data_IF_432249699238
#
_entry.id   IF_432249699238
#
_cell.length_a   1.000
_cell.length_b   1.000
_cell.length_c   1.000
_cell.angle_alpha   90.00
_cell.angle_beta   90.00
_cell.angle_gamma   90.00
#
_symmetry.space_group_name_H-M   'P 1'
#
loop_
_entity.id
_entity.type
_entity.pdbx_description
1 polymer ?
#
# COMPACT_ATOMS: atom_id res chain seq x y z
N UNK A 1 -25.47 -7.33 -19.26
CA UNK A 1 -25.20 -5.51 -18.91
C UNK A 1 -25.98 -5.18 -17.93
N UNK A 2 -25.44 -5.34 -16.20
CA UNK A 2 -26.24 -4.75 -15.44
C UNK A 2 -25.83 -3.02 -15.20
N UNK A 3 -27.04 -2.37 -15.55
CA UNK A 3 -26.67 -0.70 -15.07
C UNK A 3 -26.24 -0.70 -13.67
N UNK A 4 -24.99 -0.12 -13.53
CA UNK A 4 -24.16 0.76 -12.33
C UNK A 4 -25.46 0.96 -11.44
N UNK A 5 -25.91 0.19 -9.95
CA UNK A 5 -26.42 1.01 -9.43
C UNK A 5 -26.53 2.53 -9.29
N UNK A 6 -27.43 3.42 -9.27
CA UNK A 6 -27.17 4.99 -9.36
C UNK A 6 -27.17 4.72 -7.48
N UNK A 7 -26.03 5.86 -7.39
CA UNK A 7 -25.57 6.18 -6.05
C UNK A 7 -26.02 7.74 -5.61
N UNK A 8 -26.88 8.35 -4.81
CA UNK A 8 -27.27 9.16 -4.60
C UNK A 8 -26.42 9.71 -3.39
N UNK A 9 -25.38 11.02 -3.70
CA UNK A 9 -24.62 11.71 -2.45
C UNK A 9 -25.68 12.44 -1.68
N UNK A 10 -25.70 12.79 -0.64
CA UNK A 10 -25.82 13.85 -0.18
C UNK A 10 -25.42 14.99 0.53
N UNK A 11 -25.68 15.90 -0.62
CA UNK A 11 -25.11 17.44 -0.31
C UNK A 11 -24.81 17.40 1.25
N UNK A 12 -23.74 18.41 1.74
CA UNK A 12 -24.14 18.86 3.30
C UNK A 12 -23.87 18.12 4.60
N UNK A 13 -23.93 17.13 3.97
CA UNK A 13 -24.11 15.98 5.43
C UNK A 13 -23.41 14.64 4.80
N UNK A 14 -22.66 14.28 6.18
CA UNK A 14 -21.58 12.94 5.90
C UNK A 14 -22.82 11.97 6.00
N UNK A 15 -22.21 10.52 5.04
CA UNK A 15 -22.81 9.05 5.39
C UNK A 15 -21.84 8.16 6.02
N UNK A 16 -21.47 7.54 7.14
CA UNK A 16 -20.77 6.70 7.48
C UNK A 16 -21.73 5.90 7.55
N UNK A 17 -21.19 4.14 6.97
CA UNK A 17 -21.82 2.99 7.67
C UNK A 17 -20.58 2.50 8.63
N UNK A 18 -21.25 2.05 10.24
CA UNK A 18 -20.95 1.84 11.43
C UNK A 18 -20.02 0.17 11.41
N UNK A 19 -20.86 -0.43 10.29
CA UNK A 19 -20.04 -1.61 10.10
C UNK A 19 -18.57 -1.97 9.82
N UNK A 20 -18.45 -1.07 8.65
CA UNK A 20 -17.39 -0.64 8.16
C UNK A 20 -16.47 0.39 8.69
N UNK A 21 -16.91 0.99 9.56
CA UNK A 21 -16.01 1.54 11.16
C UNK A 21 -15.84 0.64 11.73
N UNK A 22 -16.68 -0.05 11.85
CA UNK A 22 -16.33 -1.18 12.99
C UNK A 22 -15.42 -2.03 12.85
N UNK A 23 -15.19 -3.20 11.03
CA UNK A 23 -14.45 -3.61 10.69
C UNK A 23 -13.09 -2.52 10.28
N UNK A 24 -12.84 -1.27 10.05
CA UNK A 24 -11.60 -1.04 10.22
C UNK A 24 -10.97 -0.53 11.71
N UNK A 25 -11.86 -0.13 12.98
CA UNK A 25 -11.19 0.18 13.90
C UNK A 25 -10.60 -1.03 14.92
N UNK A 26 -11.17 -1.93 14.44
CA UNK A 26 -11.34 -3.20 15.39
C UNK A 26 -9.88 -3.98 14.67
N UNK A 27 -9.50 -4.52 16.32
CA UNK A 27 -8.43 -5.65 15.66
C UNK A 27 -8.32 -7.22 15.78
N UNK A 28 -10.08 -7.66 15.95
CA UNK A 28 -10.33 -8.95 16.21
C UNK A 28 -11.38 -9.31 14.82
N UNK A 29 -11.47 -10.86 14.39
CA UNK A 29 -11.97 -10.71 13.42
C UNK A 29 -13.01 -11.05 14.08
N UNK A 30 -14.47 -11.13 13.73
CA UNK A 30 -15.67 -11.69 13.77
C UNK A 30 -16.51 -12.69 13.04
N UNK A 31 -16.89 -13.68 13.48
CA UNK A 31 -17.82 -14.66 12.24
C UNK A 31 -18.89 -13.81 11.81
N UNK A 32 -19.68 -13.18 12.24
CA UNK A 32 -20.71 -12.25 11.39
C UNK A 32 -20.55 -10.37 12.02
N UNK A 33 -20.50 -9.90 11.04
CA UNK A 33 -20.58 -8.21 11.07
C UNK A 33 -22.19 -7.75 11.13
N UNK A 34 -22.82 -8.39 11.64
CA UNK A 34 -24.64 -7.90 11.63
C UNK A 34 -24.55 -6.84 13.04
N UNK A 35 -25.20 -6.36 12.84
CA UNK A 35 -25.63 -5.61 13.93
C UNK A 35 -25.95 -6.16 15.27
N UNK A 36 -26.96 -7.73 15.15
CA UNK A 36 -27.07 -8.51 16.23
C UNK A 36 -25.67 -9.39 16.91
N UNK A 37 -25.03 -9.59 15.76
CA UNK A 37 -23.59 -10.23 16.61
C UNK A 37 -22.95 -8.74 16.95
N UNK A 38 -22.75 -7.62 16.10
CA UNK A 38 -22.12 -6.82 17.01
C UNK A 38 -22.75 -6.35 18.42
N UNK A 39 -23.68 -6.14 18.38
CA UNK A 39 -24.32 -5.97 19.45
C UNK A 39 -24.49 -6.82 21.03
N UNK A 40 -24.75 -8.31 20.29
CA UNK A 40 -24.05 -9.25 21.62
C UNK A 40 -23.12 -9.08 21.75
N UNK A 41 -21.71 -9.15 21.29
CA UNK A 41 -20.61 -8.98 21.49
C UNK A 41 -19.92 -7.77 22.56
N UNK A 42 -20.27 -6.70 22.05
CA UNK A 42 -20.01 -4.99 22.66
C UNK A 42 -21.14 -4.95 23.71
N UNK A 43 -22.21 -4.88 23.78
CA UNK A 43 -22.99 -4.62 24.50
C UNK A 43 -24.04 -5.54 25.34
N UNK A 44 -24.14 -6.79 24.87
CA UNK A 44 -24.71 -8.23 25.67
C UNK A 44 -25.70 -8.15 25.34
N UNK A 45 -26.54 -7.74 24.24
CA UNK A 45 -27.88 -7.30 24.03
C UNK A 45 -28.12 -7.51 22.38
N UNK A 46 -29.25 -8.31 21.79
CA UNK A 46 -29.37 -8.29 20.71
C UNK A 46 -30.35 -7.52 20.27
N UNK A 47 -30.94 -7.82 19.40
CA UNK A 47 -31.82 -7.54 18.51
C UNK A 47 -33.43 -8.15 18.87
N UNK A 48 -34.50 -7.03 18.71
CA UNK A 48 -35.70 -8.16 19.01
C UNK A 48 -35.65 -8.83 17.70
N UNK A 49 -36.62 -10.14 18.44
CA UNK A 49 -36.82 -11.33 17.77
C UNK A 49 -38.58 -11.23 17.17
N UNK A 50 -38.26 -11.54 15.92
CA UNK A 50 -39.77 -11.39 15.20
C UNK A 50 -39.99 -12.64 14.63
N UNK A 51 -41.35 -13.30 14.10
CA UNK A 51 -41.65 -13.78 13.53
C UNK A 51 -41.91 -13.70 11.75
N UNK A 52 -41.60 -14.07 11.01
CA UNK A 52 -41.98 -14.03 9.33
C UNK A 52 -40.48 -12.89 8.82
N UNK A 53 -41.45 -12.36 8.06
CA UNK A 53 -40.32 -11.22 7.10
C UNK A 53 -40.85 -9.46 7.78
N UNK A 54 -40.44 -8.55 7.60
CA UNK A 54 -40.38 -7.49 8.48
C UNK A 54 -42.15 -6.74 8.03
N UNK A 55 -41.89 -6.88 6.54
CA UNK A 55 -43.41 -6.30 5.52
C UNK A 55 -44.86 -7.44 6.52
N UNK A 56 -44.24 -8.39 6.58
CA UNK A 56 -45.70 -9.22 8.04
C UNK A 56 -45.93 -8.90 9.14
N UNK A 57 -44.74 -8.29 9.66
CA UNK A 57 -44.54 -7.78 11.03
C UNK A 57 -45.52 -6.38 10.58
N UNK A 58 -44.90 -5.41 9.83
CA UNK A 58 -45.31 -4.01 9.76
C UNK A 58 -46.81 -4.25 9.23
N UNK A 59 -47.37 -5.47 8.84
CA UNK A 59 -48.42 -5.34 8.39
C UNK A 59 -49.75 -5.88 10.14
N UNK A 60 -48.97 -6.96 10.77
CA UNK A 60 -49.34 -7.81 11.42
C UNK A 60 -49.45 -7.24 13.02
N UNK A 61 -48.47 -6.94 13.52
CA UNK A 61 -47.48 -6.00 14.35
C UNK A 61 -46.93 -4.88 14.71
N UNK A 62 -47.56 -4.01 14.38
CA UNK A 62 -47.13 -2.45 14.05
C UNK A 62 -46.31 -2.14 15.30
N UNK A 63 -46.90 -2.23 16.50
CA UNK A 63 -46.00 -2.10 17.39
C UNK A 63 -44.87 -2.61 17.93
N UNK A 64 -44.78 -3.63 17.84
CA UNK A 64 -43.59 -4.34 17.51
C UNK A 64 -42.30 -4.39 16.51
N UNK A 65 -43.46 -3.43 15.46
CA UNK A 65 -42.51 -3.20 14.18
C UNK A 65 -41.76 -1.87 14.18
N UNK A 66 -42.56 -1.42 15.84
CA UNK A 66 -41.72 0.24 15.72
C UNK A 66 -40.63 -0.03 17.33
N UNK A 67 -41.18 -1.22 18.01
CA UNK A 67 -40.34 -1.58 18.76
C UNK A 67 -38.85 -2.13 18.28
N UNK A 68 -38.69 -3.04 17.44
CA UNK A 68 -37.61 -3.49 16.30
C UNK A 68 -37.28 -2.43 16.10
N UNK A 69 -37.43 -1.34 15.25
CA UNK A 69 -36.57 -0.22 14.99
C UNK A 69 -36.08 0.64 15.61
N UNK A 70 -36.92 0.96 17.16
CA UNK A 70 -35.88 1.67 17.72
C UNK A 70 -35.07 1.27 18.43
N UNK A 71 -34.86 -0.53 18.74
CA UNK A 71 -33.77 -1.02 19.48
C UNK A 71 -32.95 -1.19 18.32
N UNK A 72 -32.65 -1.38 16.57
CA UNK A 72 -31.93 -1.25 16.15
C UNK A 72 -31.24 -0.16 15.99
N UNK A 73 -31.22 1.36 15.77
CA UNK A 73 -31.05 2.26 16.04
C UNK A 73 -30.61 2.83 17.91
N UNK A 74 -31.10 2.22 18.76
CA UNK A 74 -30.45 2.29 20.04
C UNK A 74 -29.28 1.41 20.50
N UNK A 75 -29.28 0.31 19.91
CA UNK A 75 -27.86 -0.29 19.74
C UNK A 75 -26.91 0.30 19.08
N UNK A 76 -27.08 0.43 18.09
CA UNK A 76 -26.46 1.52 17.25
C UNK A 76 -25.66 2.56 17.96
N UNK A 77 -26.92 3.84 18.41
CA UNK A 77 -25.67 4.64 19.19
C UNK A 77 -24.98 4.26 20.10
N UNK A 78 -25.98 3.27 21.33
CA UNK A 78 -24.95 2.82 22.48
C UNK A 78 -23.54 2.07 22.22
N UNK A 79 -23.90 1.72 20.80
CA UNK A 79 -22.28 1.12 20.50
C UNK A 79 -21.40 2.23 20.23
N UNK A 80 -21.77 3.34 19.71
CA UNK A 80 -20.98 4.30 19.35
C UNK A 80 -20.64 5.21 20.49
N UNK A 81 -21.66 5.44 21.61
CA UNK A 81 -21.03 5.91 22.72
C UNK A 81 -19.98 5.15 23.31
N UNK A 82 -19.64 3.80 23.36
CA UNK A 82 -18.88 3.10 24.17
C UNK A 82 -17.55 2.80 23.52
N UNK A 83 -17.39 2.85 21.86
CA UNK A 83 -16.65 2.35 20.77
C UNK A 83 -15.67 3.90 20.41
N UNK A 84 -16.64 4.94 20.28
CA UNK A 84 -16.63 6.31 19.86
C UNK A 84 -15.65 6.25 18.70
N UNK A 85 -16.08 5.53 17.56
CA UNK A 85 -15.43 5.44 16.52
C UNK A 85 -15.74 6.83 15.38
N UNK A 86 -16.53 7.50 15.18
CA UNK A 86 -17.48 8.50 14.91
C UNK A 86 -15.92 9.23 15.41
N UNK A 87 -15.85 9.69 16.39
CA UNK A 87 -15.16 10.01 17.12
C UNK A 87 -13.67 10.53 17.06
N UNK A 88 -13.32 8.91 16.92
CA UNK A 88 -12.09 8.84 15.80
C UNK A 88 -11.89 9.05 14.51
N UNK A 89 -12.61 8.93 14.14
CA UNK A 89 -12.39 9.41 12.27
C UNK A 89 -12.60 11.09 12.40
N UNK A 90 -13.08 11.28 13.16
CA UNK A 90 -13.48 13.29 12.81
C UNK A 90 -12.13 13.68 13.53
N UNK A 91 -11.12 13.06 14.71
CA UNK A 91 -9.95 12.86 15.32
C UNK A 91 -8.78 12.82 13.83
N UNK A 92 -8.84 11.54 13.51
CA UNK A 92 -7.98 11.58 12.40
C UNK A 92 -8.07 12.28 11.14
N UNK A 93 -9.18 12.83 10.75
CA UNK A 93 -9.96 13.99 9.69
C UNK A 93 -9.40 15.21 10.26
N UNK A 94 -9.04 15.38 11.20
CA UNK A 94 -8.69 16.39 11.69
C UNK A 94 -7.35 16.67 11.65
N UNK A 95 -6.51 15.64 12.40
CA UNK A 95 -5.33 15.72 12.12
C UNK A 95 -4.60 15.15 10.74
N UNK A 96 -5.12 15.18 9.94
CA UNK A 96 -4.43 15.12 8.55
C UNK A 96 -5.03 15.51 7.26
N UNK A 97 -5.79 16.78 7.85
CA UNK A 97 -6.62 17.70 6.98
C UNK A 97 -7.48 17.02 5.70
N UNK A 98 -7.89 16.10 5.90
CA UNK A 98 -8.71 15.13 5.39
C UNK A 98 -10.30 15.31 5.56
N UNK A 99 -11.29 14.82 4.71
CA UNK A 99 -12.57 14.57 5.32
C UNK A 99 -12.51 13.77 5.77
N UNK A 100 -13.75 13.65 6.43
CA UNK A 100 -13.61 11.99 7.01
C UNK A 100 -14.21 11.47 6.40
N UNK A 101 -15.17 10.96 5.24
CA UNK A 101 -14.82 9.98 4.76
C UNK A 101 -14.11 9.51 4.38
N UNK A 102 -13.04 10.31 3.65
CA UNK A 102 -11.70 10.08 3.42
C UNK A 102 -10.64 9.33 4.60
N UNK A 103 -11.09 8.88 5.75
CA UNK A 103 -10.55 8.22 7.07
C UNK A 103 -11.17 6.59 6.40
N UNK A 104 -12.05 6.08 5.69
CA UNK A 104 -12.22 4.75 5.42
C UNK A 104 -11.40 4.95 4.76
N UNK A 105 -9.63 5.17 3.54
CA UNK A 105 -8.74 5.02 3.05
C UNK A 105 -7.62 5.09 3.34
N UNK A 106 -7.19 4.28 4.25
CA UNK A 106 -5.77 4.23 4.80
C UNK A 106 -4.44 5.11 4.01
N UNK A 107 -4.68 4.66 2.43
CA UNK A 107 -3.47 5.11 1.70
C UNK A 107 -4.01 6.52 1.70
N UNK A 108 -5.33 7.27 1.06
CA UNK A 108 -5.43 8.77 1.20
C UNK A 108 -4.76 9.29 2.29
N UNK A 109 -5.65 8.88 3.46
CA UNK A 109 -4.69 9.37 4.94
C UNK A 109 -3.28 9.44 5.15
N UNK A 110 -2.56 8.82 4.78
CA UNK A 110 -1.10 8.32 4.54
C UNK A 110 -0.71 9.66 3.76
N UNK A 111 -1.04 9.55 2.37
CA UNK A 111 -0.83 10.29 1.34
C UNK A 111 -0.51 12.12 1.90
N UNK A 112 -2.22 12.21 2.25
CA UNK A 112 -2.19 13.45 3.33
C UNK A 112 -1.42 13.49 4.26
N UNK A 113 -1.22 13.29 5.54
CA UNK A 113 -0.19 13.30 6.03
C UNK A 113 1.33 13.48 5.24
N UNK A 114 1.64 13.23 4.65
CA UNK A 114 2.98 13.13 3.93
C UNK A 114 2.94 14.14 3.68
N UNK A 115 1.83 15.04 2.36
CA UNK A 115 1.87 16.07 2.09
C UNK A 115 1.73 17.39 3.04
N UNK A 116 0.99 17.23 3.99
CA UNK A 116 1.25 18.15 5.18
C UNK A 116 2.76 18.28 5.90
N UNK A 117 3.52 17.07 5.85
CA UNK A 117 4.48 17.57 6.89
C UNK A 117 5.68 17.99 5.36
N UNK A 118 5.44 17.67 4.04
CA UNK A 118 6.53 18.02 3.13
C UNK A 118 6.24 19.62 3.08
N UNK A 119 4.75 19.75 2.83
CA UNK A 119 4.53 21.43 2.86
C UNK A 119 5.20 22.25 4.19
N UNK A 120 4.89 21.83 5.21
CA UNK A 120 5.44 22.18 6.83
C UNK A 120 6.88 22.51 6.87
N UNK A 121 7.88 21.59 5.79
CA UNK A 121 9.36 21.83 5.65
C UNK A 121 9.60 22.44 4.37
N UNK A 122 8.58 22.98 3.87
CA UNK A 122 9.13 24.09 2.45
C UNK A 122 9.23 23.41 1.35
N UNK A 123 9.10 21.58 1.25
CA UNK A 123 8.85 21.01 0.02
C UNK A 123 8.11 20.92 -1.15
N UNK A 124 7.99 20.79 -2.23
CA UNK A 124 7.08 20.67 -3.40
C UNK A 124 6.92 19.54 -3.54
N UNK A 125 5.55 18.67 -3.44
CA UNK A 125 5.85 17.49 -3.75
C UNK A 125 4.98 17.76 -4.95
N UNK A 126 5.43 16.50 -6.17
CA UNK A 126 4.75 16.62 -7.55
C UNK A 126 3.41 16.33 -7.44
N UNK A 127 2.27 16.61 -8.75
CA UNK A 127 1.05 16.16 -8.43
C UNK A 127 1.02 14.87 -8.85
N UNK A 128 -0.14 13.82 -8.31
CA UNK A 128 -0.30 12.35 -8.42
C UNK A 128 -0.54 12.26 -10.49
N UNK A 129 -0.40 11.56 -11.03
CA UNK A 129 -0.50 11.43 -12.22
C UNK A 129 -1.75 10.67 -12.52
N UNK A 130 -2.70 11.16 -12.59
CA UNK A 130 -4.24 10.26 -12.62
C UNK A 130 -4.31 10.03 -14.13
N UNK A 131 -3.61 10.39 -15.26
CA UNK A 131 -3.72 10.20 -16.99
C UNK A 131 -2.35 8.72 -16.98
N UNK A 132 -3.04 7.78 -17.31
CA UNK A 132 -2.19 6.40 -17.95
C UNK A 132 -1.30 6.71 -19.48
N UNK A 133 -2.09 7.67 -19.79
CA UNK A 133 -2.06 8.32 -21.12
C UNK A 133 -0.66 9.31 -21.49
N UNK A 134 -0.48 10.28 -20.34
CA UNK A 134 0.61 11.39 -19.99
C UNK A 134 1.77 10.19 -20.69
N UNK A 135 2.44 10.41 -21.87
CA UNK A 135 3.48 9.76 -22.29
C UNK A 135 5.08 10.68 -21.76
N UNK A 136 4.85 11.40 -20.83
CA UNK A 136 5.70 12.27 -20.15
C UNK A 136 6.71 11.69 -18.90
N UNK A 137 5.77 10.64 -17.89
CA UNK A 137 6.09 10.26 -16.81
C UNK A 137 6.60 8.36 -17.57
N UNK A 138 7.81 8.28 -17.03
CA UNK A 138 8.07 6.60 -17.42
C UNK A 138 6.90 5.33 -16.78
N UNK A 139 6.72 5.16 -17.52
CA UNK A 139 5.64 3.82 -16.94
C UNK A 139 6.36 3.44 -16.27
N UNK A 140 5.51 3.18 -14.68
CA UNK A 140 6.21 2.38 -13.55
C UNK A 140 6.53 1.13 -14.07
N UNK A 141 7.96 0.96 -13.59
CA UNK A 141 9.13 0.00 -13.94
C UNK A 141 8.10 -1.88 -13.18
N UNK A 142 7.44 -2.37 -14.15
CA UNK A 142 7.20 -3.41 -13.44
C UNK A 142 8.43 -4.34 -12.47
N UNK A 143 8.59 -3.89 -11.35
CA UNK A 143 10.07 -4.28 -11.02
C UNK A 143 9.42 -5.71 -10.41
N UNK A 144 10.45 -7.17 -10.78
CA UNK A 144 10.54 -8.08 -10.60
C UNK A 144 10.13 -8.86 -9.12
N UNK A 145 9.05 -9.25 -9.29
CA UNK A 145 8.46 -9.60 -7.88
C UNK A 145 9.17 -10.42 -7.29
N UNK A 146 9.54 -10.39 -6.10
CA UNK A 146 9.81 -11.57 -5.05
C UNK A 146 9.90 -13.30 -5.42
N UNK A 147 10.56 -13.99 -4.95
CA UNK A 147 10.35 -15.15 -5.87
C UNK A 147 9.44 -15.91 -4.51
N UNK A 148 8.64 -16.85 -5.46
CA UNK A 148 7.35 -17.86 -4.46
C UNK A 148 7.75 -19.19 -4.73
N UNK A 149 7.91 -19.77 -4.32
CA UNK A 149 8.12 -20.80 -4.21
C UNK A 149 7.01 -21.82 -4.50
N UNK A 150 6.89 -23.13 -5.45
CA UNK A 150 5.55 -23.63 -5.85
C UNK A 150 5.39 -24.77 -4.82
N UNK A 151 4.36 -24.47 -3.90
CA UNK A 151 3.70 -25.15 -3.14
C UNK A 151 3.89 -26.76 -3.38
N UNK A 152 4.31 -27.43 -2.29
CA UNK A 152 4.28 -28.92 -2.70
C UNK A 152 2.81 -29.31 -2.05
N UNK A 153 1.74 -30.30 -3.21
CA UNK A 153 0.82 -30.45 -2.69
C UNK A 153 0.98 -31.61 -2.15
N UNK A 154 -0.09 -31.85 -1.10
CA UNK A 154 -0.45 -32.78 -0.11
C UNK A 154 -0.59 -32.65 1.65
N UNK A 155 -0.91 -33.36 2.10
CA UNK A 155 -1.37 -33.30 3.46
C UNK A 155 0.46 -33.41 4.01
N UNK A 156 0.63 -32.55 5.01
CA UNK A 156 2.03 -32.29 5.44
C UNK A 156 1.69 -32.36 7.15
N UNK A 157 2.48 -32.79 7.94
CA UNK A 157 2.28 -33.40 9.66
C UNK A 157 3.63 -32.57 9.98
N UNK A 158 3.82 -31.71 10.94
CA UNK A 158 4.48 -31.15 12.06
C UNK A 158 4.95 -29.78 11.01
N UNK A 159 4.36 -28.99 10.44
CA UNK A 159 4.61 -27.54 10.35
C UNK A 159 5.13 -26.96 11.36
N UNK A 160 6.09 -26.20 10.88
CA UNK A 160 6.25 -24.75 11.46
C UNK A 160 6.17 -23.67 10.32
N UNK A 161 5.90 -22.48 11.33
CA UNK A 161 5.28 -21.25 10.34
C UNK A 161 6.53 -20.59 10.95
N UNK A 162 7.14 -19.46 10.01
CA UNK A 162 7.57 -18.38 10.80
C UNK A 162 7.62 -17.08 10.01
N UNK A 163 7.55 -16.06 10.50
CA UNK A 163 7.52 -14.77 9.54
C UNK A 163 8.27 -13.79 10.46
N UNK A 164 9.00 -13.44 9.18
CA UNK A 164 10.13 -11.99 9.60
C UNK A 164 9.14 -10.76 9.66
N UNK A 165 9.16 -10.31 11.30
CA UNK A 165 8.64 -9.22 11.21
C UNK A 165 9.12 -7.90 10.54
N UNK A 166 8.45 -7.45 10.03
CA UNK A 166 9.12 -6.57 9.01
C UNK A 166 10.07 -6.33 8.09
N UNK A 167 10.22 -7.28 7.36
CA UNK A 167 11.11 -7.51 6.21
C UNK A 167 11.54 -6.94 5.54
N UNK A 168 10.89 -6.48 4.66
CA UNK A 168 11.26 -5.24 3.72
C UNK A 168 12.01 -3.56 4.44
N UNK A 169 11.23 -3.07 5.88
CA UNK A 169 11.77 -1.96 6.26
C UNK A 169 12.98 -2.47 7.16
N UNK A 170 13.07 -3.63 7.86
CA UNK A 170 14.28 -3.64 8.26
C UNK A 170 14.95 -3.88 7.08
N UNK A 171 15.27 -4.37 5.86
CA UNK A 171 16.27 -4.67 4.81
C UNK A 171 16.66 -2.96 4.58
N UNK A 172 15.34 -2.58 4.14
CA UNK A 172 15.98 -0.81 3.57
C UNK A 172 16.51 0.04 5.09
N UNK A 173 16.51 -0.51 6.18
CA UNK A 173 17.30 0.13 7.00
C UNK A 173 18.39 0.00 7.54
N UNK A 174 18.63 -1.48 7.27
CA UNK A 174 20.12 -2.11 7.61
C UNK A 174 20.87 -1.94 6.52
N UNK A 175 20.61 -1.29 5.47
CA UNK A 175 20.78 -1.05 3.83
C UNK A 175 21.03 0.27 4.05
N UNK A 176 20.67 0.97 4.23
CA UNK A 176 20.26 2.74 4.42
C UNK A 176 19.74 2.81 3.43
N UNK A 177 18.62 2.35 2.35
CA UNK A 177 18.24 2.49 1.16
C UNK A 177 16.87 3.38 1.12
N UNK A 178 17.23 4.53 0.72
CA UNK A 178 16.40 5.49 0.64
C UNK A 178 16.77 6.39 -1.08
N UNK A 179 16.21 7.21 -1.11
CA UNK A 179 15.93 7.94 -2.65
C UNK A 179 16.84 9.27 -1.82
N UNK A 180 17.27 9.65 -0.88
CA UNK A 180 18.34 10.51 -0.66
C UNK A 180 19.53 9.70 -0.49
N UNK A 181 19.44 8.57 -0.31
CA UNK A 181 20.89 8.11 -0.25
C UNK A 181 22.04 7.25 -1.19
N UNK A 182 20.93 7.09 -2.44
CA UNK A 182 21.65 7.09 -3.82
C UNK A 182 22.72 7.79 -4.38
N UNK A 183 23.56 7.83 -4.70
CA UNK A 183 24.63 8.01 -4.99
C UNK A 183 24.70 8.29 -6.52
N UNK A 184 23.99 7.77 -7.19
CA UNK A 184 24.69 6.86 -8.75
C UNK A 184 24.04 5.37 -8.94
N UNK A 185 24.05 4.91 -10.12
CA UNK A 185 23.91 4.23 -10.95
C UNK A 185 24.99 3.88 -11.53
N UNK A 186 25.02 2.35 -11.35
CA UNK A 186 25.90 0.87 -12.14
C UNK A 186 25.42 1.06 -13.72
N UNK A 187 25.76 0.80 -14.42
CA UNK A 187 25.67 0.31 -15.98
C UNK A 187 26.87 -0.66 -16.47
N UNK A 188 26.51 -1.76 -16.99
CA UNK A 188 27.22 -2.48 -18.21
C UNK A 188 28.00 -1.61 -19.28
N UNK A 189 29.44 -1.47 -19.59
CA UNK A 189 29.76 -0.97 -20.64
C UNK A 189 28.52 -1.39 -22.01
N UNK A 190 28.49 -2.60 -22.05
CA UNK A 190 28.02 -3.05 -23.28
C UNK A 190 26.82 -2.77 -23.36
N UNK A 191 26.18 -1.97 -22.50
CA UNK A 191 24.71 -1.39 -22.49
C UNK A 191 24.49 -0.36 -23.65
N UNK A 192 25.24 0.60 -24.04
CA UNK A 192 25.18 1.82 -24.89
C UNK A 192 25.44 0.99 -26.11
N UNK A 193 26.44 0.22 -27.01
CA UNK A 193 26.45 -0.36 -28.08
C UNK A 193 25.28 -1.18 -28.29
N UNK A 194 25.18 -1.99 -27.27
CA UNK A 194 23.63 -3.31 -27.85
C UNK A 194 22.64 -2.31 -27.95
N UNK A 195 22.20 -1.27 -27.06
CA UNK A 195 21.02 -0.69 -27.57
C UNK A 195 20.93 0.21 -29.00
N UNK A 196 22.59 0.47 -29.19
CA UNK A 196 22.30 1.40 -30.28
C UNK A 196 22.25 0.01 -31.86
N UNK A 197 22.99 -0.71 -31.48
CA UNK A 197 22.89 -2.41 -32.18
C UNK A 197 21.74 -2.53 -32.76
N UNK A 198 20.50 -2.70 -31.64
CA UNK A 198 19.40 -3.72 -32.14
C UNK A 198 18.48 -2.15 -32.08
N UNK A 199 19.03 -0.79 -32.16
CA UNK A 199 18.18 0.12 -32.62
C UNK A 199 16.69 0.11 -30.95
N UNK A 200 17.26 0.05 -30.11
CA UNK A 200 16.01 -0.29 -29.16
C UNK A 200 16.12 1.09 -28.38
N UNK A 201 14.98 1.64 -27.97
CA UNK A 201 14.14 3.01 -27.66
C UNK A 201 14.80 2.69 -26.30
N UNK A 202 15.90 3.73 -25.67
CA UNK A 202 16.53 3.96 -24.36
C UNK A 202 14.94 3.88 -23.45
N UNK A 203 13.94 4.59 -23.73
CA UNK A 203 12.60 4.40 -23.14
C UNK A 203 12.33 2.79 -22.85
N UNK A 204 12.47 1.53 -23.89
CA UNK A 204 11.76 0.57 -23.19
C UNK A 204 13.10 -0.22 -23.07
N UNK A 205 14.74 0.34 -22.65
CA UNK A 205 15.78 -0.31 -21.66
C UNK A 205 15.69 -0.09 -20.07
N UNK A 206 14.64 1.12 -20.08
CA UNK A 206 14.30 1.71 -18.44
C UNK A 206 13.08 1.11 -18.09
N UNK A 207 12.31 0.14 -19.28
CA UNK A 207 11.11 -0.56 -18.53
C UNK A 207 11.12 -1.75 -18.02
N UNK A 208 12.65 -2.42 -18.13
CA UNK A 208 13.03 -3.30 -17.63
C UNK A 208 12.35 -4.79 -18.14
N UNK A 209 12.28 -3.83 -19.66
CA UNK A 209 11.73 -5.39 -20.65
C UNK A 209 12.93 -6.09 -21.07
N UNK A 210 14.20 -5.91 -20.53
CA UNK A 210 15.36 -6.55 -21.27
C UNK A 210 15.95 -7.57 -20.27
N UNK A 211 15.67 -8.90 -20.46
CA UNK A 211 16.28 -10.16 -20.15
C UNK A 211 17.79 -10.47 -20.49
N UNK A 212 18.42 -9.11 -20.19
CA UNK A 212 19.83 -9.31 -20.83
C UNK A 212 20.70 -9.71 -19.58
N UNK A 213 21.35 -11.12 -19.49
CA UNK A 213 21.73 -11.89 -18.27
C UNK A 213 23.13 -10.71 -17.86
N UNK A 214 23.45 -10.01 -18.69
CA UNK A 214 24.86 -9.06 -18.12
C UNK A 214 23.66 -7.87 -17.17
N UNK A 215 22.55 -7.50 -17.67
CA UNK A 215 22.66 -6.56 -16.28
C UNK A 215 21.61 -7.35 -14.88
N UNK A 216 21.96 -8.24 -14.95
CA UNK A 216 21.08 -9.06 -13.57
C UNK A 216 22.68 -9.53 -12.65
N UNK A 217 24.18 -8.89 -13.32
CA UNK A 217 25.56 -9.26 -12.62
C UNK A 217 25.30 -7.98 -11.52
N UNK A 218 25.76 -8.72 -10.29
CA UNK A 218 26.00 -8.21 -9.49
C UNK A 218 27.42 -7.86 -9.20
N UNK A 219 27.74 -6.63 -9.01
CA UNK A 219 29.57 -6.58 -9.23
C UNK A 219 29.77 -7.45 -7.94
N UNK A 220 30.99 -8.45 -8.25
CA UNK A 220 31.37 -9.42 -8.13
C UNK A 220 33.39 -9.12 -7.69
N UNK A 221 33.72 -9.38 -6.65
CA UNK A 221 35.47 -9.63 -6.25
C UNK A 221 35.77 -9.73 -7.30
N UNK A 222 36.20 -10.57 -7.99
CA UNK A 222 37.11 -11.16 -9.25
C UNK A 222 36.16 -10.58 -10.44
N UNK A 223 35.02 -10.17 -10.83
CA UNK A 223 34.84 -9.63 -11.67
C UNK A 223 35.23 -8.85 -12.83
N UNK A 224 36.15 -9.13 -13.36
CA UNK A 224 36.76 -8.36 -14.95
C UNK A 224 35.94 -7.62 -15.87
N UNK A 225 34.20 -8.03 -16.01
CA UNK A 225 33.40 -7.09 -16.93
C UNK A 225 34.11 -5.70 -16.57
N UNK A 226 33.75 -4.80 -17.61
CA UNK A 226 33.89 -3.18 -17.40
C UNK A 226 32.72 -2.80 -17.02
N UNK A 227 32.45 -2.10 -15.61
CA UNK A 227 31.46 -1.52 -15.63
C UNK A 227 32.03 0.25 -15.27
N UNK A 228 30.51 1.16 -15.20
CA UNK A 228 31.35 2.26 -15.00
C UNK A 228 29.69 3.09 -14.03
N UNK A 229 30.04 3.85 -13.31
CA UNK A 229 29.32 4.23 -12.16
C UNK A 229 28.99 5.61 -12.15
N UNK A 230 27.54 5.82 -12.88
CA UNK A 230 27.34 7.68 -12.93
C UNK A 230 26.63 7.95 -11.71
N UNK A 231 26.99 8.73 -11.80
CA UNK A 231 26.63 9.98 -9.82
C UNK A 231 25.89 11.03 -10.86
N UNK A 232 24.82 11.17 -9.63
CA UNK A 232 23.68 12.17 -9.54
C UNK A 232 24.73 13.54 -9.68
N UNK A 233 25.93 13.94 -9.44
CA UNK A 233 26.72 15.44 -9.55
C UNK A 233 27.02 14.93 -11.33
N UNK A 234 26.68 14.40 -12.00
CA UNK A 234 27.47 14.18 -13.24
C UNK A 234 28.84 13.47 -13.52
N UNK A 235 29.49 13.02 -12.32
CA UNK A 235 30.38 12.19 -12.93
C UNK A 235 30.58 10.75 -13.04
N UNK A 236 31.80 10.47 -13.91
CA UNK A 236 31.37 9.20 -14.30
C UNK A 236 32.64 8.22 -13.76
N UNK A 237 32.67 7.21 -12.82
CA UNK A 237 33.45 6.13 -12.95
C UNK A 237 33.93 4.99 -13.53
N UNK A 238 34.48 4.51 -13.83
CA UNK A 238 35.06 3.50 -14.80
C UNK A 238 35.80 2.33 -14.06
N UNK A 239 35.61 1.00 -14.41
CA UNK A 239 36.14 -0.32 -13.68
C UNK A 239 35.77 -1.33 -13.82
N UNK A 240 36.93 -2.29 -13.77
CA UNK A 240 36.60 -3.60 -13.64
C UNK A 240 35.40 -3.67 -12.43
N UNK A 241 34.75 -4.80 -12.36
CA UNK A 241 33.91 -5.82 -11.27
C UNK A 241 34.99 -5.43 -10.22
N UNK A 242 35.80 -6.12 -9.86
CA UNK A 242 37.16 -6.40 -9.10
C UNK A 242 37.87 -4.83 -8.64
N UNK A 243 37.62 -3.54 -9.28
CA UNK A 243 38.23 -2.54 -8.78
C UNK A 243 37.15 -1.67 -8.43
N UNK A 244 35.52 -1.79 -9.40
CA UNK A 244 34.63 -1.23 -8.31
C UNK A 244 34.08 -1.59 -7.06
N UNK A 245 34.09 -2.86 -6.67
CA UNK A 245 34.48 -3.34 -5.48
C UNK A 245 35.14 -3.08 -4.67
N UNK A 246 36.20 -2.65 -4.57
CA UNK A 246 37.33 -2.19 -3.68
C UNK A 246 36.70 -1.01 -3.13
N UNK A 247 36.24 -0.09 -4.58
CA UNK A 247 36.10 1.40 -4.20
C UNK A 247 34.91 1.32 -3.30
N UNK A 248 33.50 0.53 -3.74
CA UNK A 248 32.34 1.00 -3.25
C UNK A 248 32.28 -0.03 -1.48
N UNK A 249 32.56 -1.42 -1.84
CA UNK A 249 32.93 -2.21 -0.26
C UNK A 249 33.62 -2.01 0.59
N UNK A 250 34.78 -2.05 0.40
CA UNK A 250 36.37 -1.82 0.91
C UNK A 250 36.87 -0.40 1.46
N UNK A 251 36.17 0.07 0.78
CA UNK A 251 36.64 1.61 1.31
C UNK A 251 36.24 2.66 2.16
N UNK A 252 35.00 2.00 2.85
CA UNK A 252 33.87 2.70 3.73
C UNK A 252 33.27 3.52 3.61
N UNK A 253 33.09 4.14 2.51
CA UNK A 253 32.24 4.86 1.78
C UNK A 253 30.80 4.53 2.05
N UNK A 254 29.82 4.86 2.48
CA UNK A 254 28.19 4.57 2.61
C UNK A 254 27.76 4.91 1.36
N UNK A 255 27.91 4.03 0.43
CA UNK A 255 27.61 4.88 -0.82
C UNK A 255 25.93 3.54 -1.19
N UNK A 256 24.92 4.18 -1.39
CA UNK A 256 23.85 3.16 -1.94
C UNK A 256 23.54 3.38 -3.63
N UNK A 257 23.87 2.47 -4.38
CA UNK A 257 24.09 2.66 -5.95
C UNK A 257 22.78 1.89 -6.38
N UNK A 258 22.04 2.07 -7.51
CA UNK A 258 20.96 1.05 -8.18
C UNK A 258 21.44 0.47 -9.04
N UNK A 259 21.06 -0.52 -9.31
CA UNK A 259 21.47 -1.41 -10.54
C UNK A 259 20.47 -1.24 -11.73
N UNK A 260 20.79 -1.13 -12.92
CA UNK A 260 19.52 -1.75 -13.72
C UNK A 260 20.17 -2.53 -15.32
#
# INVERSE_FOLDING_TARGET
YGNAPETFDTVGRLHLDYMELYRKYTYHEMHSYSLDAIGEYELGERKTEYQGTLDQLYQNDFETFIQYSRQDVDLLVRMDKKLQFIDLANVIAHDNTVLVQTTMGAVAVTDQAILNEAHSRGLIVPDKVHDKTQKHYPQTCTAAGAYVATPKKGKHEWIGSMDLNSLYPSILRSLNMSTETIVGQIRHTLTVPMLAEHKWEVAKAWEGKFACPEYEKVIEKNDETLLYIDFENGEELQGTGAELYQIIFESGQPWVLSSN
#
